data_IF_517368332931
#
_entry.id   IF_517368332931
#
_cell.length_a   1.000
_cell.length_b   1.000
_cell.length_c   1.000
_cell.angle_alpha   90.00
_cell.angle_beta   90.00
_cell.angle_gamma   90.00
#
_symmetry.space_group_name_H-M   'P 1'
#
loop_
_entity.id
_entity.type
_entity.pdbx_description
1 polymer ?
#
# COMPACT_ATOMS: atom_id res chain seq x y z
N UNK A 1 -6.72 -11.63 6.79
CA UNK A 1 -6.93 -9.95 6.74
C UNK A 1 -6.04 -9.31 7.03
N UNK A 2 -5.92 -8.27 5.96
CA UNK A 2 -5.07 -7.12 6.03
C UNK A 2 -5.29 -6.09 6.15
N UNK A 3 -4.28 -5.31 7.09
CA UNK A 3 -4.67 -4.14 7.50
C UNK A 3 -3.64 -2.98 6.95
N UNK A 4 -3.84 -1.56 6.22
CA UNK A 4 -2.68 -0.49 6.36
C UNK A 4 -3.76 0.53 6.49
N UNK A 5 -3.14 1.74 5.79
CA UNK A 5 -3.33 3.03 6.10
C UNK A 5 -2.52 4.02 5.32
N UNK A 6 -3.52 4.81 4.41
CA UNK A 6 -2.42 5.61 3.36
C UNK A 6 -2.58 7.12 4.51
N UNK A 7 -1.56 7.86 4.46
CA UNK A 7 -1.79 9.46 4.64
C UNK A 7 -0.97 10.29 4.14
N UNK A 8 -0.95 11.91 4.21
CA UNK A 8 -0.13 12.72 3.80
C UNK A 8 0.12 14.11 4.47
N UNK A 9 1.45 14.33 4.93
CA UNK A 9 1.36 15.37 5.89
C UNK A 9 0.75 16.89 5.16
N UNK A 10 1.04 16.70 3.68
CA UNK A 10 -0.04 18.22 2.91
C UNK A 10 -0.33 17.26 1.63
N UNK A 11 -1.20 17.93 0.93
CA UNK A 11 -1.61 17.43 -0.30
C UNK A 11 -1.04 18.74 -1.18
N UNK A 12 0.92 18.45 -0.95
CA UNK A 12 1.37 19.29 -1.81
C UNK A 12 1.30 18.82 -3.27
N UNK A 13 1.41 17.82 -3.40
CA UNK A 13 1.52 16.70 -4.92
C UNK A 13 -0.07 16.37 -5.42
N UNK A 14 -0.29 16.71 -6.63
CA UNK A 14 -1.38 16.78 -7.54
C UNK A 14 -1.16 15.21 -8.23
N UNK A 15 0.05 14.75 -7.84
CA UNK A 15 0.79 12.92 -8.58
C UNK A 15 -0.29 11.90 -7.78
N UNK A 16 -1.01 11.19 -9.14
CA UNK A 16 -2.02 10.08 -8.38
C UNK A 16 -1.26 9.02 -8.35
N UNK A 17 -0.34 9.28 -7.06
CA UNK A 17 0.42 7.95 -6.67
C UNK A 17 -0.56 6.96 -5.96
N UNK A 18 -0.23 5.81 -6.70
CA UNK A 18 -1.55 4.63 -5.44
C UNK A 18 -0.62 3.59 -5.08
N UNK A 19 -0.89 2.86 -3.93
CA UNK A 19 -0.91 1.47 -3.59
C UNK A 19 -1.46 0.42 -4.52
N UNK A 20 -0.78 -0.22 -5.12
CA UNK A 20 -1.20 -1.62 -5.93
C UNK A 20 -0.35 -2.99 -5.29
N UNK A 21 -1.58 -4.00 -4.91
CA UNK A 21 -0.89 -5.26 -4.78
C UNK A 21 -0.95 -6.36 -5.88
N UNK A 22 -0.05 -6.81 -5.54
CA UNK A 22 0.61 -8.18 -6.40
C UNK A 22 0.90 -8.91 -5.68
N UNK A 23 0.18 -9.99 -6.24
CA UNK A 23 0.43 -11.49 -5.55
C UNK A 23 1.76 -12.16 -6.19
N UNK A 24 2.77 -12.48 -5.23
CA UNK A 24 3.85 -13.26 -5.84
C UNK A 24 4.06 -14.40 -6.80
N UNK A 25 3.30 -15.10 -6.59
CA UNK A 25 3.35 -17.06 -7.08
C UNK A 25 2.99 -16.97 -8.59
N UNK A 26 1.36 -15.65 -8.63
CA UNK A 26 0.88 -15.49 -9.80
C UNK A 26 1.33 -14.17 -10.82
N UNK A 27 2.25 -13.47 -10.12
CA UNK A 27 3.18 -11.90 -10.61
C UNK A 27 1.79 -11.29 -11.46
N UNK A 28 0.61 -11.45 -11.03
CA UNK A 28 -0.70 -11.04 -11.31
C UNK A 28 -0.96 -9.96 -10.63
N UNK A 29 -1.24 -8.42 -11.30
CA UNK A 29 -1.98 -7.54 -10.48
C UNK A 29 -2.97 -7.67 -9.70
N UNK A 30 -3.45 -7.69 -8.79
CA UNK A 30 -4.68 -7.37 -8.68
C UNK A 30 -5.28 -6.68 -9.11
N UNK A 31 -6.24 -6.76 -10.57
CA UNK A 31 -7.01 -5.76 -11.19
C UNK A 31 -7.59 -4.70 -10.70
N UNK A 32 -7.75 -4.52 -9.36
CA UNK A 32 -8.12 -3.67 -8.34
C UNK A 32 -8.34 -4.21 -7.09
N UNK A 33 -8.04 -2.94 -5.71
CA UNK A 33 -8.12 -1.97 -5.58
C UNK A 33 -6.46 -1.11 -5.51
N UNK A 34 -6.34 -0.30 -6.32
CA UNK A 34 -5.45 0.93 -5.93
C UNK A 34 -5.92 1.80 -4.76
N UNK A 35 -4.91 2.13 -4.19
CA UNK A 35 -5.37 2.54 -2.70
C UNK A 35 -4.29 3.92 -3.26
N UNK A 36 -5.36 4.95 -3.11
CA UNK A 36 -4.30 6.57 -3.59
C UNK A 36 -4.04 6.82 -1.88
N UNK A 37 -2.25 7.15 -2.48
CA UNK A 37 -1.70 7.39 -0.84
C UNK A 37 -1.92 8.85 -1.11
N UNK A 38 -2.44 9.85 -1.77
CA UNK A 38 -2.61 11.02 -1.55
C UNK A 38 -4.48 11.31 -2.15
N UNK A 39 -5.48 11.63 -1.64
CA UNK A 39 -6.69 12.32 -1.55
C UNK A 39 -7.27 13.17 -1.29
N UNK A 40 -7.95 14.23 -1.56
CA UNK A 40 -8.48 14.61 -1.50
C UNK A 40 -10.05 15.03 -1.21
N UNK A 41 -10.33 13.69 -1.36
CA UNK A 41 -11.89 13.07 -0.55
C UNK A 41 -11.63 13.32 0.65
N UNK A 42 -12.40 13.02 1.18
CA UNK A 42 -13.19 12.89 3.26
C UNK A 42 -12.26 11.88 3.69
N UNK A 43 -10.99 12.44 4.22
CA UNK A 43 -10.71 11.25 4.76
C UNK A 43 -11.00 10.04 6.34
N UNK A 44 -10.72 9.09 6.83
CA UNK A 44 -11.34 8.59 7.65
C UNK A 44 -11.17 9.39 9.04
N UNK A 45 -10.36 10.59 9.08
CA UNK A 45 -10.13 11.50 10.45
C UNK A 45 -10.35 12.84 10.13
N UNK A 46 -10.58 13.79 10.93
CA UNK A 46 -10.64 14.90 10.95
C UNK A 46 -9.21 15.47 11.05
N UNK A 47 -8.36 15.08 11.38
CA UNK A 47 -7.59 15.72 11.34
C UNK A 47 -5.83 15.36 10.63
N UNK A 48 -6.27 14.76 9.66
CA UNK A 48 -5.41 13.86 9.26
C UNK A 48 -5.85 13.70 8.30
N UNK A 49 -5.17 13.42 6.83
CA UNK A 49 -5.65 12.54 5.74
C UNK A 49 -5.45 11.79 5.71
N UNK A 50 -5.88 10.63 6.53
CA UNK A 50 -5.48 9.31 6.64
C UNK A 50 -6.88 8.24 6.44
N UNK A 51 -6.47 7.51 5.47
CA UNK A 51 -7.27 6.41 4.99
C UNK A 51 -7.15 4.96 5.28
N UNK A 52 -8.05 4.13 5.77
CA UNK A 52 -7.34 2.85 6.72
C UNK A 52 -8.28 2.07 6.07
N UNK A 53 -7.56 1.15 5.33
CA UNK A 53 -7.91 -0.33 3.89
C UNK A 53 -8.02 -1.28 5.26
N UNK A 54 -8.75 -2.03 4.27
CA UNK A 54 -8.78 -3.85 4.75
C UNK A 54 -8.79 -4.55 3.88
N UNK A 55 -8.37 -5.59 3.69
CA UNK A 55 -8.15 -6.76 2.63
C UNK A 55 -8.60 -7.91 2.42
N UNK A 56 -9.37 -8.72 2.41
CA UNK A 56 -9.68 -10.07 2.53
C UNK A 56 -8.56 -11.21 1.67
N UNK A 57 -7.18 -11.59 1.88
CA UNK A 57 -6.61 -11.76 1.24
C UNK A 57 -6.50 -13.53 1.56
N UNK A 58 -5.94 -14.25 0.40
CA UNK A 58 -5.77 -15.69 0.71
C UNK A 58 -4.40 -15.61 0.93
N UNK A 59 -4.12 -16.96 1.85
CA UNK A 59 -2.76 -17.65 2.28
C UNK A 59 -1.57 -17.30 1.18
N UNK A 60 -0.57 -16.73 1.31
CA UNK A 60 0.34 -16.07 0.69
C UNK A 60 1.19 -15.27 0.53
N UNK A 61 2.12 -15.32 -0.43
CA UNK A 61 3.21 -13.59 -0.16
C UNK A 61 2.69 -13.01 -1.67
N UNK A 62 2.76 -11.13 -0.83
CA UNK A 62 2.10 -9.96 -1.68
C UNK A 62 3.48 -9.52 -1.79
N UNK A 63 3.27 -8.22 -2.52
CA UNK A 63 3.71 -7.23 -2.82
C UNK A 63 3.28 -5.88 -2.19
N UNK A 64 3.20 -4.87 -1.78
CA UNK A 64 2.46 -3.63 -2.33
C UNK A 64 3.21 -2.67 -2.64
N UNK A 65 3.42 -1.78 -3.63
CA UNK A 65 4.22 -1.05 -4.81
C UNK A 65 3.65 0.33 -4.74
N UNK A 66 4.01 1.22 -4.93
CA UNK A 66 3.45 2.72 -5.45
C UNK A 66 3.64 3.10 -6.65
N UNK A 67 2.20 3.21 -7.13
CA UNK A 67 2.23 3.14 -9.04
C UNK A 67 2.00 4.49 -9.58
N UNK A 68 2.08 5.01 -10.77
CA UNK A 68 1.72 6.30 -11.21
C UNK A 68 0.71 5.37 -11.76
N UNK A 69 -0.77 6.32 -12.12
CA UNK A 69 -2.07 6.21 -13.00
C UNK A 69 -1.92 7.33 -14.17
N UNK A 70 -1.23 7.94 -14.24
CA UNK A 70 -0.81 9.36 -15.10
C UNK A 70 0.84 8.75 -16.19
N UNK A 71 0.67 8.74 -17.46
CA UNK A 71 2.00 8.30 -18.22
C UNK A 71 3.19 9.34 -18.22
N UNK A 72 2.52 10.64 -18.14
CA UNK A 72 3.47 11.96 -17.76
C UNK A 72 4.67 12.01 -17.10
N UNK A 73 4.21 11.41 -16.02
CA UNK A 73 5.16 11.00 -14.72
C UNK A 73 5.53 9.93 -14.10
N UNK A 74 7.06 9.64 -14.35
CA UNK A 74 7.61 8.48 -13.84
C UNK A 74 8.36 8.05 -12.07
N UNK A 75 8.18 6.95 -12.31
CA UNK A 75 9.06 6.62 -10.72
C UNK A 75 10.26 6.18 -10.88
N UNK A 76 11.21 6.95 -11.10
CA UNK A 76 12.51 6.50 -11.31
C UNK A 76 13.03 5.27 -10.11
N UNK A 77 12.72 5.33 -8.95
CA UNK A 77 12.97 4.61 -8.22
C UNK A 77 11.82 4.69 -6.80
N UNK A 78 11.59 3.30 -6.53
CA UNK A 78 10.24 2.90 -5.54
C UNK A 78 10.48 1.78 -4.69
N UNK A 79 9.86 2.06 -3.67
CA UNK A 79 10.01 0.69 -2.56
C UNK A 79 9.21 -0.01 -2.75
N UNK A 80 9.19 -1.46 -2.38
CA UNK A 80 8.73 -3.16 -2.99
C UNK A 80 8.62 -3.34 -1.75
N UNK A 81 7.14 -3.59 -0.88
CA UNK A 81 6.83 -3.71 0.41
C UNK A 81 6.14 -5.15 0.27
N UNK A 82 7.34 -6.18 0.63
CA UNK A 82 7.22 -7.73 0.50
C UNK A 82 6.32 -7.97 2.37
N UNK A 83 4.78 -8.92 2.05
CA UNK A 83 4.85 -9.72 3.50
C UNK A 83 3.88 -10.72 3.16
N UNK A 84 4.04 -11.32 3.88
CA UNK A 84 3.24 -12.97 3.87
C UNK A 84 2.06 -12.79 4.47
N UNK A 85 1.14 -13.32 4.49
CA UNK A 85 -0.23 -13.42 5.09
C UNK A 85 -0.28 -15.14 4.88
N UNK A 86 -0.48 -15.45 6.24
CA UNK A 86 -1.08 -16.92 6.84
C UNK A 86 -2.42 -17.48 7.28
N UNK A 87 -2.64 -18.53 7.21
CA UNK A 87 -4.50 -18.64 7.50
C UNK A 87 -4.85 -18.15 9.07
N UNK A 88 -5.82 -17.32 8.33
CA UNK A 88 -6.68 -17.00 9.60
C UNK A 88 -6.35 -15.80 10.50
N UNK A 89 -5.06 -15.45 9.88
CA UNK A 89 -4.56 -13.94 10.80
C UNK A 89 -5.11 -12.95 10.21
N UNK A 90 -5.32 -11.51 10.98
CA UNK A 90 -5.45 -10.47 11.03
C UNK A 90 -3.59 -9.63 11.05
N UNK A 91 -3.68 -8.64 9.85
CA UNK A 91 -2.51 -8.42 10.28
C UNK A 91 -1.99 -6.48 9.77
N UNK A 92 -1.81 -5.97 10.41
CA UNK A 92 -1.22 -4.30 10.26
C UNK A 92 -0.22 -4.42 10.09
N UNK A 93 -0.14 -3.78 8.11
CA UNK A 93 1.27 -3.75 7.71
C UNK A 93 1.73 -2.29 8.08
N UNK A 94 1.24 -0.91 8.93
CA UNK A 94 1.71 0.20 9.40
C UNK A 94 0.56 1.19 8.01
N UNK A 95 0.86 2.47 8.09
CA UNK A 95 0.73 3.51 7.46
C UNK A 95 1.34 4.01 6.34
N UNK A 96 1.35 4.27 4.97
CA UNK A 96 1.86 4.22 3.93
C UNK A 96 1.86 6.13 3.66
N UNK A 97 2.82 6.40 3.13
CA UNK A 97 3.00 7.62 3.22
C UNK A 97 3.74 7.99 2.07
N UNK A 98 3.54 9.03 1.03
CA UNK A 98 4.46 9.81 -0.28
C UNK A 98 4.66 11.18 0.63
N UNK A 99 5.71 11.26 0.94
CA UNK A 99 6.61 12.58 1.30
C UNK A 99 6.82 13.67 0.48
N UNK A 100 7.21 13.33 -0.69
CA UNK A 100 7.63 14.10 -2.19
C UNK A 100 7.13 13.01 -3.10
N UNK A 101 7.35 14.02 -4.46
CA UNK A 101 7.17 12.49 -5.70
C UNK A 101 8.14 11.68 -6.09
N UNK A 102 9.28 11.32 -4.74
CA UNK A 102 10.23 10.47 -5.01
C UNK A 102 10.40 9.31 -3.45
N UNK A 103 9.59 10.51 -2.63
CA UNK A 103 10.31 9.71 -0.95
C UNK A 103 8.96 9.06 -0.99
N UNK A 104 9.00 7.67 -0.24
CA UNK A 104 7.94 6.96 0.28
C UNK A 104 8.34 6.80 1.41
N UNK A 105 7.80 6.41 3.12
CA UNK A 105 7.58 6.08 4.09
C UNK A 105 6.36 5.59 4.17
N UNK A 106 6.65 3.80 5.01
CA UNK A 106 6.03 3.19 5.84
C UNK A 106 6.33 3.68 7.30
N UNK A 107 5.31 3.43 8.31
CA UNK A 107 5.58 3.57 9.50
C UNK A 107 4.42 2.98 10.15
N UNK A 108 4.85 2.60 11.59
CA UNK A 108 3.37 1.78 12.53
C UNK A 108 2.75 2.50 13.41
N UNK A 109 3.81 3.72 13.44
CA UNK A 109 3.29 4.93 14.78
C UNK A 109 1.67 5.37 14.96
N UNK A 110 0.83 4.57 13.50
CA UNK A 110 -0.17 5.13 13.81
C UNK A 110 -1.06 3.52 14.13
N UNK A 111 -0.47 2.88 14.54
CA UNK A 111 -1.38 0.98 14.46
C UNK A 111 -2.25 1.64 15.57
N UNK A 112 -2.07 2.02 16.27
CA UNK A 112 -3.14 2.04 17.78
C UNK A 112 -4.47 2.83 17.07
N UNK A 113 -4.36 3.79 16.74
CA UNK A 113 -5.38 4.63 15.77
C UNK A 113 -5.88 3.79 14.60
N UNK A 114 -5.21 3.24 13.84
CA UNK A 114 -5.42 2.52 12.62
C UNK A 114 -6.17 1.44 12.82
N UNK A 115 -5.82 0.47 13.70
CA UNK A 115 -6.23 -0.80 14.34
C UNK A 115 -7.33 -0.85 15.08
N UNK A 116 -7.87 0.62 16.08
CA UNK A 116 -9.01 0.98 16.50
C UNK A 116 -10.16 1.34 16.03
N UNK A 117 -9.76 2.43 14.98
CA UNK A 117 -10.86 2.68 13.85
C UNK A 117 -10.99 1.54 13.00
N UNK A 118 -10.47 0.70 12.81
CA UNK A 118 -11.13 -0.82 11.85
C UNK A 118 -11.42 -1.44 12.91
N UNK A 119 -11.22 -1.72 14.49
CA UNK A 119 -12.31 -2.72 15.05
C UNK A 119 -13.79 -2.19 15.34
N UNK A 120 -13.75 -0.61 15.68
CA UNK A 120 -14.75 -0.18 15.71
C UNK A 120 -15.85 -0.36 14.58
N UNK A 121 -15.17 -0.27 13.15
CA UNK A 121 -15.56 -0.33 12.37
C UNK A 121 -16.26 -1.78 11.88
N UNK A 122 -15.40 -2.84 12.62
CA UNK A 122 -15.75 -3.82 12.76
C UNK A 122 -15.88 -4.75 13.97
N UNK A 123 -16.98 -4.51 14.64
CA UNK A 123 -17.14 -4.86 15.87
C UNK A 123 -16.92 -6.55 15.93
N UNK A 124 -17.69 -7.77 15.04
CA UNK A 124 -17.25 -8.74 14.75
C UNK A 124 -15.69 -9.46 15.01
N UNK A 125 -14.65 -8.31 14.78
CA UNK A 125 -13.43 -8.89 14.87
C UNK A 125 -13.00 -7.95 15.98
N UNK A 126 -13.39 -8.05 16.82
CA UNK A 126 -12.89 -6.96 18.32
C UNK A 126 -12.12 -8.46 19.48
N UNK A 127 -12.20 -9.95 18.99
CA UNK A 127 -11.34 -10.60 19.68
C UNK A 127 -10.59 -10.89 19.05
N UNK A 128 -10.26 -11.07 17.32
CA UNK A 128 -9.24 -11.14 17.08
C UNK A 128 -7.84 -10.90 17.55
N UNK A 129 -6.95 -11.09 17.53
CA UNK A 129 -5.54 -10.36 17.72
C UNK A 129 -4.95 -9.78 16.49
N UNK A 130 -4.72 -8.40 16.24
CA UNK A 130 -4.29 -8.26 14.98
C UNK A 130 -2.99 -7.77 15.62
N UNK A 131 -2.15 -8.07 14.40
CA UNK A 131 -0.20 -8.76 14.28
C UNK A 131 0.22 -7.83 13.62
N UNK A 132 0.82 -6.88 14.36
CA UNK A 132 1.35 -5.70 13.38
C UNK A 132 2.90 -6.29 12.70
N UNK A 133 3.08 -6.02 11.59
CA UNK A 133 4.20 -6.96 10.79
C UNK A 133 4.76 -5.62 9.51
N UNK A 134 5.82 -5.30 9.94
CA UNK A 134 6.34 -4.35 9.10
C UNK A 134 7.08 -5.17 7.61
N UNK A 135 6.42 -4.70 6.69
CA UNK A 135 6.48 -5.28 5.64
C UNK A 135 8.40 -5.20 5.11
N UNK A 136 9.20 -5.96 4.59
CA UNK A 136 10.66 -5.61 3.78
C UNK A 136 10.13 -4.72 2.92
N UNK A 137 11.04 -3.75 3.37
CA UNK A 137 10.77 -2.63 2.05
C UNK A 137 12.23 -2.64 1.40
N UNK A 138 12.20 -3.50 -0.34
CA UNK A 138 13.49 -3.36 -1.05
C UNK A 138 13.23 -2.23 -2.43
N UNK A 139 13.94 -1.27 -2.31
CA UNK A 139 13.98 -0.23 -3.54
C UNK A 139 14.41 -0.87 -4.33
N UNK A 140 13.55 -0.17 -5.55
CA UNK A 140 13.68 -0.83 -6.63
C UNK A 140 14.02 0.60 -8.12
N UNK A 141 15.02 0.40 -8.69
CA UNK A 141 15.75 0.89 -9.76
C UNK A 141 14.69 0.58 -10.96
N UNK A 142 13.83 2.27 -11.76
CA UNK A 142 13.62 1.39 -12.83
C UNK A 142 14.24 2.39 -13.64
N UNK A 143 15.30 1.61 -14.75
CA UNK A 143 15.99 2.48 -15.79
C UNK A 143 15.82 3.31 -16.70
N UNK A 144 14.51 2.86 -17.16
CA UNK A 144 14.11 3.80 -18.21
C UNK A 144 12.27 4.54 -18.07
N UNK A 145 12.11 5.44 -18.56
CA UNK A 145 10.54 5.96 -19.11
C UNK A 145 9.83 5.54 -20.05
N UNK A 146 9.94 3.90 -20.53
CA UNK A 146 9.61 3.99 -21.55
C UNK A 146 7.42 3.72 -21.43
N UNK A 147 6.94 4.14 -22.37
CA UNK A 147 5.84 4.29 -22.78
C UNK A 147 5.31 2.94 -21.66
N UNK A 148 4.08 2.95 -21.04
CA UNK A 148 3.77 1.94 -20.45
C UNK A 148 3.24 0.86 -21.19
N UNK A 149 3.83 -0.27 -21.64
CA UNK A 149 3.27 -1.51 -21.95
C UNK A 149 2.76 -2.19 -20.37
N UNK A 150 1.32 -1.44 -20.39
CA UNK A 150 0.26 -1.95 -19.23
C UNK A 150 0.17 -3.43 -20.00
N UNK A 151 0.60 -4.42 -20.66
CA UNK A 151 -0.04 -5.64 -21.10
C UNK A 151 0.37 -6.57 -20.66
N UNK A 152 1.33 -6.80 -20.16
CA UNK A 152 2.20 -7.33 -20.30
C UNK A 152 3.83 -7.62 -19.30
N UNK A 153 2.88 -8.65 -18.33
CA UNK A 153 3.75 -9.64 -17.48
C UNK A 153 5.58 -9.91 -16.77
N UNK A 154 5.95 -8.83 -17.33
CA UNK A 154 7.56 -8.67 -17.34
C UNK A 154 8.14 -7.38 -16.34
N UNK A 155 7.95 -7.55 -15.45
CA UNK A 155 8.44 -6.42 -14.26
C UNK A 155 9.48 -7.67 -13.65
N UNK A 156 9.59 -8.80 -13.16
CA UNK A 156 10.43 -9.61 -12.49
C UNK A 156 11.16 -10.31 -13.05
N UNK A 157 12.04 -9.81 -13.70
CA UNK A 157 13.73 -10.54 -13.56
C UNK A 157 14.12 -9.85 -12.46
N UNK A 158 14.49 -10.82 -11.11
CA UNK A 158 15.57 -10.06 -10.39
C UNK A 158 17.03 -10.30 -11.00
N UNK A 159 18.06 -9.57 -10.19
CA UNK A 159 19.25 -9.55 -10.69
C UNK A 159 19.95 -11.01 -10.50
#
# INVERSE_FOLDING_TARGET
MVIFSTSTDEITSRLPVWLTLVDADSKNRYARPWWPMQSPAKDDFEVDHGRVYALQLREGDYFLVPTLTKPAFCLTSFPTYRFHVGADEVIYLGNFQVLNHQTFRQSSLLEVRDVTFFLDRNPMLRSKQVQTRIPIASQYHRRECDAPDFVTGTMWAEP
#
